data_IF_450033526080
#
_entry.id   IF_450033526080
#
_cell.length_a   1.000
_cell.length_b   1.000
_cell.length_c   1.000
_cell.angle_alpha   90.00
_cell.angle_beta   90.00
_cell.angle_gamma   90.00
#
_symmetry.space_group_name_H-M   'P 1'
#
loop_
_entity.id
_entity.type
_entity.pdbx_description
1 polymer ?
#
# COMPACT_ATOMS: atom_id res chain seq x y z
N UNK A 1 -38.18 62.86 23.90
CA UNK A 1 -37.62 62.28 24.58
C UNK A 1 -37.70 60.89 24.48
N UNK A 2 -36.55 59.91 24.23
CA UNK A 2 -37.18 58.24 23.63
C UNK A 2 -37.05 57.67 24.47
N UNK A 3 -38.01 57.76 25.22
CA UNK A 3 -38.39 57.02 26.54
C UNK A 3 -37.89 55.20 26.05
N UNK A 4 -38.28 55.11 24.85
CA UNK A 4 -38.09 53.67 24.04
C UNK A 4 -36.97 53.17 23.65
N UNK A 5 -35.90 53.88 23.95
CA UNK A 5 -34.47 53.55 23.43
C UNK A 5 -34.04 53.56 24.83
N UNK A 6 -34.15 53.67 26.00
CA UNK A 6 -33.84 53.61 27.48
C UNK A 6 -34.13 52.17 27.57
N UNK A 7 -35.51 51.65 27.41
CA UNK A 7 -35.96 50.94 28.11
C UNK A 7 -35.55 49.41 27.24
N UNK A 8 -35.19 49.66 26.39
CA UNK A 8 -34.28 48.79 25.31
C UNK A 8 -32.44 48.17 26.34
N UNK A 9 -32.12 49.17 26.38
CA UNK A 9 -30.63 48.57 26.98
C UNK A 9 -30.97 48.33 28.30
N UNK A 10 -32.08 48.63 29.26
CA UNK A 10 -32.05 49.01 30.67
C UNK A 10 -32.62 46.97 30.13
N UNK A 11 -33.21 46.67 29.45
CA UNK A 11 -33.42 45.08 29.65
C UNK A 11 -32.58 44.17 28.88
N UNK A 12 -31.47 44.63 28.33
CA UNK A 12 -30.05 44.06 27.70
C UNK A 12 -29.11 43.62 29.41
N UNK A 13 -29.45 44.79 30.35
CA UNK A 13 -28.52 44.84 30.91
C UNK A 13 -28.96 43.61 32.30
N UNK A 14 -30.22 44.40 32.82
CA UNK A 14 -30.63 43.39 33.28
C UNK A 14 -30.84 41.30 32.98
N UNK A 15 -31.17 41.37 31.43
CA UNK A 15 -31.19 39.55 31.40
C UNK A 15 -29.23 39.28 31.66
N UNK A 16 -28.43 40.24 31.01
CA UNK A 16 -27.06 39.56 31.76
C UNK A 16 -27.12 39.77 33.05
N UNK A 17 -27.17 40.12 34.15
CA UNK A 17 -27.96 40.20 35.26
C UNK A 17 -28.58 38.42 35.50
N UNK A 18 -28.69 37.76 35.03
CA UNK A 18 -29.50 36.37 35.11
C UNK A 18 -30.83 36.54 35.40
N UNK A 19 -31.66 37.71 35.38
CA UNK A 19 -33.35 37.96 35.27
C UNK A 19 -33.85 37.38 34.75
N UNK A 20 -35.30 36.31 35.09
CA UNK A 20 -35.75 35.78 34.74
C UNK A 20 -36.93 37.38 33.85
N UNK A 21 -37.27 36.83 32.65
CA UNK A 21 -38.14 37.36 31.96
C UNK A 21 -39.26 37.78 32.42
N UNK A 22 -39.89 37.51 33.12
CA UNK A 22 -41.04 37.95 34.11
C UNK A 22 -40.55 38.93 35.06
N UNK A 23 -39.41 38.67 36.14
CA UNK A 23 -38.70 39.51 36.77
C UNK A 23 -38.60 41.06 36.35
N UNK A 24 -38.03 40.72 34.78
CA UNK A 24 -37.68 41.92 34.20
C UNK A 24 -38.71 42.98 33.31
N UNK A 25 -40.36 42.16 32.96
CA UNK A 25 -41.33 42.59 32.69
C UNK A 25 -41.93 43.57 33.69
N UNK A 26 -41.95 42.88 34.82
CA UNK A 26 -42.54 43.84 36.38
C UNK A 26 -41.70 44.58 36.73
N UNK A 27 -40.57 45.03 36.44
CA UNK A 27 -39.45 45.66 37.04
C UNK A 27 -39.43 47.05 36.38
N UNK A 28 -39.52 46.42 34.66
CA UNK A 28 -39.33 47.77 33.52
C UNK A 28 -41.07 48.27 33.76
N UNK A 29 -41.86 47.39 33.87
CA UNK A 29 -43.84 47.48 33.58
C UNK A 29 -43.87 47.46 31.65
N UNK A 30 -42.84 46.40 31.22
CA UNK A 30 -42.90 46.04 29.87
C UNK A 30 -44.02 45.16 29.73
N UNK A 31 -44.71 45.04 28.98
CA UNK A 31 -45.12 43.67 28.69
C UNK A 31 -44.18 42.27 28.27
N UNK A 32 -44.58 41.25 28.70
CA UNK A 32 -43.89 40.10 28.58
C UNK A 32 -43.28 39.98 27.42
N UNK A 33 -44.37 39.55 26.22
CA UNK A 33 -43.71 39.77 24.99
C UNK A 33 -43.30 40.65 24.10
N UNK A 34 -43.10 41.82 24.76
CA UNK A 34 -42.08 42.50 24.21
C UNK A 34 -40.73 42.22 25.00
N UNK A 35 -40.67 42.16 26.22
CA UNK A 35 -39.56 41.51 26.63
C UNK A 35 -39.03 40.92 25.65
N UNK A 36 -39.46 39.35 25.70
CA UNK A 36 -39.09 38.13 25.21
C UNK A 36 -38.61 38.49 23.50
N UNK A 37 -39.57 39.52 22.64
CA UNK A 37 -39.17 40.02 21.36
C UNK A 37 -37.97 40.60 21.42
N UNK A 38 -37.80 41.59 22.15
CA UNK A 38 -36.76 42.17 22.82
C UNK A 38 -35.19 41.78 22.60
N UNK A 39 -35.17 40.56 23.43
CA UNK A 39 -33.74 39.79 24.21
C UNK A 39 -34.03 38.59 22.86
N UNK A 40 -34.59 38.25 22.18
CA UNK A 40 -34.41 37.55 21.00
C UNK A 40 -34.31 37.87 19.95
N UNK A 41 -34.35 38.98 19.01
CA UNK A 41 -33.43 39.98 18.44
C UNK A 41 -32.01 40.27 19.43
N UNK A 42 -31.79 40.44 19.82
CA UNK A 42 -30.56 40.88 20.66
C UNK A 42 -29.89 39.94 20.53
N UNK A 43 -30.09 38.51 20.68
CA UNK A 43 -29.46 37.29 20.67
C UNK A 43 -29.03 36.90 19.35
N UNK A 44 -29.93 36.89 18.64
CA UNK A 44 -29.95 36.93 17.19
C UNK A 44 -29.31 37.57 16.29
N UNK A 45 -29.58 38.86 16.34
CA UNK A 45 -29.03 40.16 15.79
C UNK A 45 -28.01 41.07 16.51
N UNK A 46 -27.69 41.15 17.71
CA UNK A 46 -27.15 42.55 18.49
C UNK A 46 -27.94 43.30 18.35
N UNK A 47 -29.03 43.62 18.08
CA UNK A 47 -29.95 44.86 17.65
C UNK A 47 -30.76 44.88 19.00
N UNK A 48 -31.21 46.18 19.06
CA UNK A 48 -32.21 46.30 20.10
C UNK A 48 -33.68 47.30 19.18
N UNK A 49 -33.24 47.68 17.78
CA UNK A 49 -34.36 47.95 17.00
C UNK A 49 -35.21 46.74 16.67
N UNK A 50 -36.47 47.06 15.93
CA UNK A 50 -36.83 46.53 15.25
C UNK A 50 -36.02 45.83 14.02
N UNK A 51 -35.61 45.11 13.55
CA UNK A 51 -35.47 44.70 12.45
C UNK A 51 -35.96 45.40 10.98
N UNK A 52 -35.78 45.90 10.10
CA UNK A 52 -36.59 46.91 8.61
C UNK A 52 -37.00 45.30 8.05
N UNK A 53 -38.35 45.39 8.08
CA UNK A 53 -38.55 44.32 7.32
C UNK A 53 -38.25 44.22 6.02
N UNK A 54 -37.52 43.23 5.94
CA UNK A 54 -37.04 42.91 4.53
C UNK A 54 -38.11 42.60 3.49
N UNK A 55 -38.35 43.93 2.60
CA UNK A 55 -39.30 44.52 1.86
C UNK A 55 -39.58 43.27 0.57
N UNK A 56 -40.70 42.94 0.40
CA UNK A 56 -41.20 42.27 -0.53
C UNK A 56 -39.79 41.99 -1.92
N UNK A 57 -39.31 40.31 -1.97
CA UNK A 57 -37.93 40.48 -2.87
C UNK A 57 -38.10 40.96 -4.49
N UNK A 58 -37.69 41.56 -4.89
CA UNK A 58 -38.08 42.21 -6.61
C UNK A 58 -38.64 41.39 -7.26
N UNK A 59 -39.68 42.01 -7.92
CA UNK A 59 -40.48 41.16 -9.39
C UNK A 59 -39.40 40.75 -10.21
N UNK A 60 -38.23 41.05 -10.82
CA UNK A 60 -37.22 41.02 -11.08
C UNK A 60 -35.94 41.02 -10.86
N UNK A 61 -35.35 39.38 -11.20
CA UNK A 61 -33.69 38.92 -10.83
C UNK A 61 -32.75 40.19 -11.47
N UNK A 62 -31.94 40.33 -10.04
CA UNK A 62 -31.00 41.62 -10.73
C UNK A 62 -30.28 41.63 -11.89
N UNK A 63 -29.85 40.44 -12.58
CA UNK A 63 -29.79 40.12 -14.12
C UNK A 63 -30.39 40.44 -14.76
N UNK A 64 -31.84 40.08 -14.84
CA UNK A 64 -32.78 40.52 -15.79
C UNK A 64 -33.16 42.06 -16.35
N UNK A 65 -33.39 42.86 -14.56
CA UNK A 65 -33.50 44.16 -14.73
C UNK A 65 -31.96 44.76 -15.24
N UNK A 66 -30.86 44.45 -15.17
CA UNK A 66 -29.70 44.72 -15.72
C UNK A 66 -29.03 44.66 -17.57
N UNK A 67 -29.94 43.98 -17.86
CA UNK A 67 -30.27 43.32 -19.40
C UNK A 67 -31.19 44.13 -19.50
N UNK A 68 -32.36 43.99 -18.94
CA UNK A 68 -33.66 45.66 -19.89
C UNK A 68 -32.68 46.65 -19.92
N UNK A 69 -32.30 47.19 -18.93
CA UNK A 69 -31.49 48.30 -18.18
C UNK A 69 -30.62 48.90 -19.49
N UNK A 70 -30.14 47.99 -20.13
CA UNK A 70 -29.10 47.66 -21.45
C UNK A 70 -29.68 47.78 -22.67
N UNK A 71 -30.70 46.58 -22.68
CA UNK A 71 -31.36 46.50 -24.02
C UNK A 71 -31.73 48.47 -24.46
N UNK A 72 -32.68 49.34 -23.23
CA UNK A 72 -33.24 50.33 -23.58
C UNK A 72 -32.12 51.27 -22.97
N UNK A 73 -30.83 51.20 -22.86
CA UNK A 73 -29.96 52.59 -23.30
C UNK A 73 -29.64 52.32 -24.36
N UNK A 74 -29.19 51.17 -25.23
CA UNK A 74 -29.02 50.97 -26.55
C UNK A 74 -29.67 50.97 -27.69
N UNK A 75 -31.41 51.16 -27.51
CA UNK A 75 -32.03 51.59 -28.20
C UNK A 75 -33.18 52.73 -27.66
N UNK A 76 -33.26 53.76 -28.35
CA UNK A 76 -34.25 55.10 -28.06
C UNK A 76 -35.74 54.35 -28.00
N UNK A 77 -36.34 53.25 -28.39
CA UNK A 77 -37.37 52.96 -28.17
C UNK A 77 -37.71 51.36 -28.50
N UNK A 78 -37.25 50.49 -27.65
CA UNK A 78 -37.34 48.96 -27.77
C UNK A 78 -39.04 48.83 -27.55
N UNK A 79 -39.58 47.92 -28.31
CA UNK A 79 -40.87 47.19 -28.17
C UNK A 79 -40.75 46.23 -27.40
N UNK A 80 -41.74 45.76 -26.10
CA UNK A 80 -41.87 44.84 -25.43
C UNK A 80 -41.36 42.99 -26.16
N UNK A 81 -42.03 43.15 -27.53
CA UNK A 81 -41.96 41.59 -28.19
C UNK A 81 -40.31 41.56 -28.22
N UNK A 82 -40.21 42.55 -28.87
CA UNK A 82 -38.16 42.44 -28.89
C UNK A 82 -37.61 42.22 -28.12
N UNK A 83 -37.89 42.92 -26.80
CA UNK A 83 -36.76 42.34 -25.49
C UNK A 83 -37.62 41.30 -24.69
N UNK A 84 -38.53 40.41 -25.23
CA UNK A 84 -38.46 38.94 -24.89
C UNK A 84 -38.03 38.47 -25.60
N UNK A 85 -37.91 38.56 -26.84
CA UNK A 85 -37.12 38.08 -28.03
C UNK A 85 -35.79 37.81 -27.71
N UNK A 86 -34.88 38.74 -27.19
CA UNK A 86 -33.78 39.33 -27.32
C UNK A 86 -33.29 38.43 -25.60
N UNK A 87 -33.97 38.55 -24.91
CA UNK A 87 -34.10 37.92 -23.69
C UNK A 87 -33.86 36.08 -23.55
N UNK A 88 -34.93 35.53 -24.48
CA UNK A 88 -35.15 34.20 -24.83
C UNK A 88 -33.44 33.91 -26.13
N UNK A 89 -33.21 34.75 -26.85
CA UNK A 89 -31.74 34.57 -27.65
C UNK A 89 -31.36 34.15 -27.04
N UNK A 90 -30.53 35.41 -25.79
CA UNK A 90 -29.68 34.80 -25.02
C UNK A 90 -29.69 33.75 -24.18
N UNK A 91 -30.83 33.37 -23.88
CA UNK A 91 -31.28 32.02 -23.08
C UNK A 91 -30.60 30.92 -23.53
N UNK A 92 -31.13 30.74 -25.03
CA UNK A 92 -30.62 30.14 -26.09
C UNK A 92 -29.21 30.20 -26.25
N UNK A 93 -28.70 30.99 -26.53
CA UNK A 93 -27.38 30.69 -26.60
C UNK A 93 -26.40 30.21 -25.19
N UNK A 94 -27.05 31.25 -24.18
CA UNK A 94 -26.53 30.18 -22.97
C UNK A 94 -26.78 28.49 -22.70
N UNK A 95 -27.92 27.92 -23.26
CA UNK A 95 -28.50 26.68 -23.10
C UNK A 95 -27.45 25.96 -23.90
N UNK A 96 -27.04 26.72 -25.56
CA UNK A 96 -26.15 26.20 -26.62
C UNK A 96 -24.57 26.13 -25.91
N UNK A 97 -24.05 27.26 -25.15
CA UNK A 97 -22.64 27.00 -24.87
C UNK A 97 -22.25 26.00 -23.51
N UNK A 98 -23.57 25.99 -22.76
CA UNK A 98 -23.57 24.64 -21.39
C UNK A 98 -23.51 23.29 -22.26
N UNK A 99 -24.55 23.74 -23.11
CA UNK A 99 -24.52 21.79 -23.84
C UNK A 99 -23.05 22.17 -24.44
N UNK A 100 -22.56 22.58 -25.82
CA UNK A 100 -20.95 22.50 -26.09
C UNK A 100 -20.04 22.39 -24.56
N UNK A 101 -19.88 23.02 -23.66
CA UNK A 101 -18.88 22.72 -22.84
C UNK A 101 -18.98 21.45 -22.34
N UNK A 102 -20.37 20.90 -21.75
CA UNK A 102 -20.43 19.77 -21.35
C UNK A 102 -20.48 18.46 -22.21
N UNK A 103 -20.38 18.68 -23.42
CA UNK A 103 -19.75 17.69 -24.89
C UNK A 103 -18.17 17.75 -24.58
N UNK A 104 -17.91 18.65 -24.74
CA UNK A 104 -16.22 19.09 -24.59
C UNK A 104 -15.69 18.55 -23.02
N UNK A 105 -16.23 19.00 -21.93
CA UNK A 105 -15.84 17.71 -20.70
C UNK A 105 -15.83 15.98 -21.11
N UNK A 106 -17.19 15.81 -21.38
CA UNK A 106 -17.50 14.20 -21.43
C UNK A 106 -15.72 13.61 -22.50
N UNK A 107 -15.92 15.05 -23.96
CA UNK A 107 -15.02 13.99 -24.52
C UNK A 107 -13.45 13.92 -23.74
N UNK A 108 -13.01 14.81 -22.96
CA UNK A 108 -12.18 15.03 -22.09
C UNK A 108 -11.79 13.84 -21.39
N UNK A 109 -13.07 13.77 -20.30
CA UNK A 109 -13.26 12.93 -19.34
C UNK A 109 -12.76 11.30 -20.38
N UNK A 110 -13.38 10.66 -21.45
CA UNK A 110 -13.50 9.68 -22.26
C UNK A 110 -12.22 9.38 -22.16
N UNK A 111 -11.08 10.72 -22.99
CA UNK A 111 -9.26 10.12 -22.89
C UNK A 111 -8.81 9.84 -22.14
N UNK A 112 -9.23 10.45 -20.81
CA UNK A 112 -8.52 10.28 -19.37
C UNK A 112 -8.89 9.16 -18.94
N UNK A 113 -10.04 8.42 -19.04
CA UNK A 113 -10.56 6.93 -19.04
C UNK A 113 -9.31 5.62 -19.94
N UNK A 114 -9.04 6.19 -21.26
CA UNK A 114 -8.79 5.43 -22.00
C UNK A 114 -7.27 5.24 -21.89
N UNK A 115 -6.56 6.85 -21.75
CA UNK A 115 -4.43 6.82 -21.18
C UNK A 115 -4.99 6.31 -19.54
N UNK A 116 -5.97 6.16 -18.64
CA UNK A 116 -5.39 5.47 -17.69
C UNK A 116 -5.45 4.07 -17.35
N UNK A 117 -6.55 3.57 -18.31
CA UNK A 117 -6.64 2.30 -18.45
C UNK A 117 -5.30 1.20 -19.53
N UNK A 118 -4.68 2.38 -20.25
CA UNK A 118 -3.68 1.80 -21.18
C UNK A 118 -2.49 1.78 -20.35
N UNK A 119 -2.28 3.23 -19.26
CA UNK A 119 -1.09 3.11 -18.43
C UNK A 119 -1.43 1.79 -17.55
N UNK A 120 -2.46 1.64 -17.09
CA UNK A 120 -2.32 0.31 -16.23
C UNK A 120 -2.21 -0.95 -16.99
N UNK A 121 -2.78 -1.38 -18.26
CA UNK A 121 -2.42 -2.11 -19.02
C UNK A 121 -0.83 -2.40 -19.22
N UNK A 122 0.06 -1.33 -19.30
CA UNK A 122 1.23 -1.53 -19.58
C UNK A 122 1.44 -1.78 -18.43
N UNK A 123 1.54 -1.34 -16.80
CA UNK A 123 2.02 -1.36 -15.60
C UNK A 123 1.55 -2.82 -15.66
N UNK A 124 0.82 -3.26 -16.15
CA UNK A 124 0.55 -5.42 -16.00
C UNK A 124 1.45 -5.87 -16.67
N UNK A 125 1.21 -5.28 -18.16
CA UNK A 125 2.66 -6.25 -19.21
C UNK A 125 3.99 -6.11 -18.30
N UNK A 126 4.46 -5.23 -18.17
CA UNK A 126 5.82 -4.98 -17.25
C UNK A 126 6.06 -5.58 -15.81
N UNK A 127 4.66 -5.61 -14.87
CA UNK A 127 4.96 -6.87 -13.96
C UNK A 127 4.75 -8.37 -14.96
N UNK A 128 3.69 -8.80 -15.33
CA UNK A 128 3.70 -10.24 -15.87
C UNK A 128 5.38 -10.31 -16.55
N UNK A 129 6.00 -9.67 -17.40
CA UNK A 129 7.62 -9.70 -17.81
C UNK A 129 8.86 -9.95 -17.23
N UNK A 130 8.13 -8.92 -15.74
CA UNK A 130 9.45 -8.79 -14.49
C UNK A 130 8.98 -10.33 -14.04
N UNK A 131 7.81 -10.72 -13.37
CA UNK A 131 7.73 -12.01 -13.23
C UNK A 131 8.28 -13.22 -14.00
N UNK A 132 7.77 -13.31 -15.55
CA UNK A 132 8.48 -14.17 -15.83
C UNK A 132 10.38 -14.03 -16.00
N UNK A 133 10.87 -13.06 -15.84
CA UNK A 133 12.33 -12.70 -16.00
C UNK A 133 12.64 -13.81 -14.75
N UNK A 134 11.86 -12.76 -13.84
CA UNK A 134 12.01 -14.25 -11.84
C UNK A 134 12.18 -15.45 -12.12
N UNK A 135 10.78 -16.06 -12.76
CA UNK A 135 10.77 -17.33 -12.59
C UNK A 135 11.90 -17.81 -13.68
N UNK A 136 12.33 -17.60 -14.74
CA UNK A 136 13.62 -18.23 -15.74
C UNK A 136 14.73 -17.85 -15.22
N UNK A 137 15.37 -17.13 -14.08
CA UNK A 137 16.26 -16.84 -13.23
C UNK A 137 16.66 -18.02 -12.03
N UNK A 138 15.44 -17.91 -11.45
CA UNK A 138 15.16 -19.21 -10.51
C UNK A 138 15.62 -20.62 -10.87
N UNK A 139 14.54 -21.11 -12.79
CA UNK A 139 14.64 -22.16 -13.01
C UNK A 139 16.43 -22.51 -13.33
N UNK A 140 16.96 -21.47 -13.77
CA UNK A 140 18.45 -21.49 -14.30
C UNK A 140 19.15 -21.91 -12.95
N UNK A 141 19.24 -20.74 -11.93
CA UNK A 141 20.14 -21.42 -10.47
C UNK A 141 19.87 -22.99 -10.12
N UNK A 142 18.81 -22.78 -10.17
CA UNK A 142 18.13 -24.32 -9.81
C UNK A 142 19.00 -25.90 -10.42
N UNK A 143 18.60 -26.13 -12.04
CA UNK A 143 19.34 -26.16 -12.70
C UNK A 143 20.94 -26.50 -12.81
N UNK A 144 21.51 -25.54 -12.31
CA UNK A 144 22.93 -24.73 -11.95
C UNK A 144 23.24 -25.50 -10.83
N UNK A 145 22.46 -25.34 -9.92
CA UNK A 145 22.93 -26.38 -8.62
C UNK A 145 22.86 -28.07 -8.86
N UNK A 146 21.75 -28.51 -8.99
CA UNK A 146 21.64 -29.68 -9.66
C UNK A 146 22.85 -30.28 -10.23
N UNK A 147 23.30 -29.49 -11.26
CA UNK A 147 24.47 -29.70 -11.64
C UNK A 147 25.88 -30.27 -10.79
N UNK A 148 25.82 -28.85 -10.41
CA UNK A 148 26.89 -29.08 -9.52
C UNK A 148 26.57 -29.98 -8.20
N UNK A 149 25.33 -30.83 -7.56
CA UNK A 149 25.30 -31.62 -6.64
C UNK A 149 25.63 -32.67 -7.68
N UNK A 150 25.50 -33.00 -9.08
CA UNK A 150 25.48 -34.44 -9.81
C UNK A 150 27.25 -34.38 -9.82
N UNK A 151 28.17 -33.24 -10.35
CA UNK A 151 29.35 -33.29 -10.32
C UNK A 151 29.77 -33.74 -9.02
N UNK A 152 29.28 -33.25 -7.55
CA UNK A 152 30.01 -33.50 -6.45
C UNK A 152 29.63 -34.93 -6.14
N UNK A 153 28.50 -35.52 -6.35
CA UNK A 153 28.14 -37.01 -6.71
C UNK A 153 29.37 -37.69 -7.64
N UNK A 154 29.65 -37.42 -7.93
CA UNK A 154 31.03 -38.18 -9.01
C UNK A 154 32.08 -38.08 -8.95
N UNK A 155 32.34 -36.90 -8.19
CA UNK A 155 34.03 -36.81 -7.37
C UNK A 155 33.72 -37.68 -6.65
N UNK A 156 32.62 -37.78 -5.04
CA UNK A 156 32.91 -38.65 -4.30
C UNK A 156 33.06 -40.09 -4.80
N UNK A 157 32.28 -40.34 -5.75
CA UNK A 157 32.08 -41.59 -6.32
C UNK A 157 33.77 -42.11 -6.89
N UNK A 158 33.96 -41.23 -7.37
CA UNK A 158 35.56 -41.43 -7.61
C UNK A 158 36.55 -41.27 -6.76
N UNK A 159 36.88 -40.56 -5.85
CA UNK A 159 37.21 -40.47 -4.55
C UNK A 159 37.23 -42.09 -3.49
N UNK A 160 35.84 -42.26 -3.61
CA UNK A 160 35.87 -43.59 -3.09
C UNK A 160 35.76 -44.77 -3.61
N UNK A 161 36.13 -45.34 -5.42
CA UNK A 161 36.39 -45.68 -5.65
C UNK A 161 38.43 -45.74 -5.84
N UNK A 162 38.81 -45.12 -5.68
CA UNK A 162 40.74 -44.93 -5.42
C UNK A 162 40.65 -45.19 -3.90
N UNK A 163 40.20 -44.92 -3.06
CA UNK A 163 40.22 -45.63 -1.50
C UNK A 163 39.59 -46.97 -1.16
N UNK A 164 38.78 -47.46 -2.16
CA UNK A 164 38.22 -48.42 -2.36
C UNK A 164 39.72 -49.70 -2.78
N UNK A 165 40.10 -48.95 -4.17
CA UNK A 165 41.56 -49.87 -4.31
C UNK A 165 42.51 -49.41 -3.72
N UNK A 166 43.09 -48.34 -3.33
CA UNK A 166 44.22 -48.31 -1.97
C UNK A 166 44.03 -49.59 -0.62
N UNK A 167 42.84 -49.54 -0.33
CA UNK A 167 41.90 -50.17 0.84
C UNK A 167 43.07 -52.32 0.12
N UNK A 168 42.23 -52.05 -0.67
CA UNK A 168 42.47 -53.90 -1.56
C UNK A 168 43.72 -54.12 -1.69
N UNK A 169 44.85 -52.72 -2.13
CA UNK A 169 46.25 -53.19 -2.33
C UNK A 169 47.10 -53.38 -0.82
N UNK A 170 46.28 -52.71 -0.03
CA UNK A 170 47.14 -52.28 1.94
C UNK A 170 46.66 -53.66 2.19
N UNK A 171 45.60 -54.40 1.95
CA UNK A 171 44.90 -55.72 2.32
C UNK A 171 45.79 -56.92 1.92
N UNK A 172 46.08 -56.38 0.81
CA UNK A 172 47.23 -57.90 -0.22
C UNK A 172 48.53 -57.71 0.30
N UNK A 173 48.51 -56.57 0.72
CA UNK A 173 50.38 -56.12 1.08
C UNK A 173 50.28 -56.58 2.50
N UNK A 174 49.34 -56.39 3.59
CA UNK A 174 48.95 -57.06 4.77
C UNK A 174 49.33 -59.09 4.75
N UNK A 175 48.10 -59.56 3.78
CA UNK A 175 48.46 -60.90 2.85
C UNK A 175 49.57 -61.73 3.07
N UNK A 176 50.44 -60.70 2.10
CA UNK A 176 51.80 -61.16 1.45
C UNK A 176 52.84 -61.46 3.34
N UNK A 177 52.76 -60.05 3.90
CA UNK A 177 53.47 -59.91 5.34
C UNK A 177 53.27 -60.91 6.22
N UNK A 178 52.12 -61.36 6.23
CA UNK A 178 51.70 -62.60 7.27
C UNK A 178 51.71 -63.87 6.44
N UNK A 179 52.05 -64.56 5.37
CA UNK A 179 52.16 -64.90 4.38
C UNK A 179 53.64 -65.46 4.86
N UNK A 180 54.28 -64.50 4.50
CA UNK A 180 56.26 -64.35 4.73
C UNK A 180 56.53 -64.59 6.33
N UNK A 181 55.92 -64.03 7.24
CA UNK A 181 55.77 -64.22 8.93
C UNK A 181 56.01 -66.12 9.23
N UNK A 182 54.21 -66.60 8.17
CA UNK A 182 54.35 -68.24 8.04
C UNK A 182 55.38 -69.13 7.80
N UNK A 183 56.29 -68.46 6.58
CA UNK A 183 57.71 -69.16 6.26
C UNK A 183 58.40 -69.30 6.75
N UNK A 184 58.60 -67.75 7.27
CA UNK A 184 59.65 -67.90 8.66
C UNK A 184 60.00 -68.85 9.62
N UNK A 185 58.45 -68.66 10.25
CA UNK A 185 57.85 -69.61 11.19
C UNK A 185 58.21 -71.20 10.67
N UNK A 186 57.72 -71.47 9.75
CA UNK A 186 58.39 -73.08 8.86
C UNK A 186 59.59 -73.51 8.73
N UNK A 187 60.23 -72.48 8.46
CA UNK A 187 62.32 -72.50 8.57
C UNK A 187 62.93 -72.62 9.94
N UNK A 188 61.68 -72.02 10.65
CA UNK A 188 62.59 -72.25 12.29
C UNK A 188 62.17 -73.21 12.84
N UNK A 189 60.80 -74.03 12.17
CA UNK A 189 60.60 -74.96 13.29
C UNK A 189 61.21 -75.95 11.94
N UNK A 190 61.59 -76.18 11.05
CA UNK A 190 62.38 -76.59 10.22
C UNK A 190 63.75 -77.01 10.87
N UNK A 191 64.13 -75.86 10.94
CA UNK A 191 65.52 -75.81 11.77
C UNK A 191 65.72 -76.59 13.06
N UNK A 192 64.92 -76.60 13.98
CA UNK A 192 64.74 -76.93 14.86
C UNK A 192 64.40 -78.19 14.88
N UNK A 193 63.65 -79.06 13.99
CA UNK A 193 63.91 -80.15 13.70
C UNK A 193 64.71 -80.69 13.22
N UNK A 194 65.56 -80.19 12.39
CA UNK A 194 66.63 -80.97 11.95
C UNK A 194 68.25 -80.53 13.36
N UNK A 195 68.07 -79.50 14.33
CA UNK A 195 68.84 -79.70 15.24
C UNK A 195 68.83 -81.28 16.12
N UNK A 196 67.06 -80.80 16.50
CA UNK A 196 66.55 -82.36 17.65
C UNK A 196 67.45 -83.72 16.57
N UNK A 197 67.24 -83.59 15.33
CA UNK A 197 67.82 -84.89 14.21
C UNK A 197 69.12 -85.15 14.60
N UNK A 198 69.82 -83.95 14.69
CA UNK A 198 71.32 -84.09 14.54
C UNK A 198 71.28 -84.32 16.67
N UNK A 199 70.61 -84.01 17.74
CA UNK A 199 70.86 -84.37 18.91
C UNK A 199 70.12 -85.49 19.03
N UNK A 200 69.58 -86.37 17.79
CA UNK A 200 69.03 -87.90 18.38
C UNK A 200 70.17 -88.81 17.70
N UNK A 201 70.82 -88.32 16.61
CA UNK A 201 72.16 -88.60 16.30
C UNK A 201 73.21 -88.66 16.92
N UNK A 202 73.68 -87.77 17.82
CA UNK A 202 74.48 -87.59 18.94
C UNK A 202 74.35 -88.63 19.94
N UNK A 203 72.74 -88.53 20.28
CA UNK A 203 72.37 -89.76 21.29
C UNK A 203 72.28 -91.23 20.76
N UNK A 204 72.08 -91.79 19.36
CA UNK A 204 72.50 -92.71 19.18
C UNK A 204 74.08 -93.13 18.80
N UNK A 205 74.55 -92.32 18.50
CA UNK A 205 76.34 -92.11 18.87
C UNK A 205 76.52 -92.77 20.29
N UNK A 206 76.32 -92.03 21.00
CA UNK A 206 75.95 -91.95 22.43
C UNK A 206 76.42 -93.66 23.04
N UNK A 207 74.63 -94.16 22.26
CA UNK A 207 74.64 -95.22 22.49
C UNK A 207 75.29 -96.49 22.08
N UNK A 208 76.05 -96.22 21.10
CA UNK A 208 76.85 -97.41 20.46
C UNK A 208 77.99 -97.24 21.59
N UNK A 209 78.34 -96.43 22.24
CA UNK A 209 79.69 -96.24 22.86
C UNK A 209 79.87 -97.32 24.46
N UNK A 210 78.60 -97.60 24.81
CA UNK A 210 78.28 -98.12 26.15
C UNK A 210 77.62 -99.51 26.02
#
# INVERSE_FOLDING_TARGET
>A
MDKNKHISQDLRDLHKDNNWYKNISVQLNVPLNSVSTIIGNWKSHNSIFPLDCSGSPPELAKRTARNLARTASNRTQPTLKYVQEDLEKRRKKRRERRRRERRKRRKRERRRKREEKEEKEEKEKKKRKKKKKKRKKKKKRKKKKEKEKEEEEKENEEEGKENEEEGKENEEEEKEKEKEKEEKEKEEKEEEVKEKEVEEKEKEEEKEWY
#
